data_IF_148489456549
#
_entry.id   IF_148489456549
#
_cell.length_a   1.000
_cell.length_b   1.000
_cell.length_c   1.000
_cell.angle_alpha   90.00
_cell.angle_beta   90.00
_cell.angle_gamma   90.00
#
_symmetry.space_group_name_H-M   'P 1'
#
loop_
_entity.id
_entity.type
_entity.pdbx_description
1 polymer ?
#
# COMPACT_ATOMS: atom_id res chain seq x y z
N UNK A 1 -0.11 0.61 9.73
CA UNK A 1 -0.13 2.13 9.47
C UNK A 1 -0.27 3.06 10.58
N UNK A 2 -1.93 3.51 10.25
CA UNK A 2 -2.31 4.51 10.58
C UNK A 2 -3.36 4.54 11.69
N UNK A 3 -3.36 3.19 12.65
CA UNK A 3 -4.00 2.63 13.73
C UNK A 3 -4.39 3.47 14.61
N UNK A 4 -2.85 4.11 15.06
CA UNK A 4 -3.18 5.07 16.03
C UNK A 4 -3.94 6.58 15.71
N UNK A 5 -3.07 7.24 14.20
CA UNK A 5 -4.11 8.34 14.08
C UNK A 5 -6.15 8.13 14.13
N UNK A 6 -5.81 6.80 13.40
CA UNK A 6 -6.93 6.42 13.00
C UNK A 6 -8.24 6.71 14.65
N UNK A 7 -7.54 5.92 15.44
CA UNK A 7 -8.29 5.94 16.67
C UNK A 7 -8.93 6.91 17.31
N UNK A 8 -7.71 7.69 17.54
CA UNK A 8 -7.59 9.26 18.16
C UNK A 8 -8.12 10.20 17.03
N UNK A 9 -8.41 10.31 16.24
CA UNK A 9 -9.25 10.88 15.48
C UNK A 9 -10.78 10.47 15.15
N UNK A 10 -11.45 9.01 15.24
CA UNK A 10 -12.41 8.37 15.57
C UNK A 10 -13.00 9.22 17.21
N UNK A 11 -12.02 9.49 18.07
CA UNK A 11 -12.76 9.71 19.35
C UNK A 11 -13.11 11.22 19.32
N UNK A 12 -12.37 11.72 18.79
CA UNK A 12 -12.78 13.11 18.13
C UNK A 12 -13.42 13.75 17.79
N UNK A 13 -13.90 12.37 16.59
CA UNK A 13 -15.25 12.84 15.64
C UNK A 13 -16.16 12.26 16.36
N UNK A 14 -16.45 10.87 17.19
CA UNK A 14 -17.29 10.73 18.27
C UNK A 14 -17.82 11.62 19.22
N UNK A 15 -16.94 12.32 19.75
CA UNK A 15 -16.94 13.61 20.70
C UNK A 15 -17.83 14.31 19.81
N UNK A 16 -18.04 14.94 18.57
CA UNK A 16 -18.11 15.52 17.65
C UNK A 16 -20.05 15.37 16.87
N UNK A 17 -19.98 13.97 17.09
CA UNK A 17 -21.38 13.63 16.43
C UNK A 17 -22.41 14.08 17.33
N UNK A 18 -22.37 13.35 18.99
CA UNK A 18 -23.03 13.81 19.95
C UNK A 18 -23.44 15.05 20.25
N UNK A 19 -22.91 16.39 19.34
CA UNK A 19 -23.27 17.55 19.55
C UNK A 19 -24.53 18.04 18.36
N UNK A 20 -25.72 18.49 18.66
CA UNK A 20 -26.57 18.94 17.81
C UNK A 20 -26.41 19.98 17.02
N UNK A 21 -25.30 21.17 17.77
CA UNK A 21 -24.52 22.29 16.72
C UNK A 21 -22.99 22.62 16.93
N UNK A 22 -22.39 22.72 15.99
CA UNK A 22 -20.96 23.03 15.96
C UNK A 22 -20.71 24.52 16.77
N UNK A 23 -20.39 24.97 18.08
CA UNK A 23 -19.73 25.82 18.36
C UNK A 23 -17.63 26.31 17.52
N UNK A 24 -17.81 27.40 18.02
CA UNK A 24 -16.31 28.07 17.90
C UNK A 24 -15.71 27.19 18.48
N UNK A 25 -15.70 27.19 20.15
CA UNK A 25 -14.80 26.33 20.62
C UNK A 25 -14.71 24.86 20.74
N UNK A 26 -15.68 23.77 20.25
CA UNK A 26 -16.16 22.74 20.26
C UNK A 26 -14.83 22.42 18.77
N UNK A 27 -15.34 23.42 18.10
CA UNK A 27 -14.35 23.02 16.59
C UNK A 27 -13.15 23.41 17.26
N UNK A 28 -12.25 24.41 18.08
CA UNK A 28 -11.10 24.46 18.11
C UNK A 28 -10.70 23.55 19.30
N UNK A 29 -11.54 23.03 19.83
CA UNK A 29 -10.97 21.62 20.71
C UNK A 29 -11.04 20.47 19.92
N UNK A 30 -11.84 20.13 19.10
CA UNK A 30 -11.85 19.63 18.20
C UNK A 30 -10.20 19.46 16.95
N UNK A 31 -9.94 20.70 16.71
CA UNK A 31 -8.59 21.25 15.54
C UNK A 31 -7.54 20.79 16.43
N UNK A 32 -7.50 20.80 18.26
CA UNK A 32 -6.28 20.70 18.45
C UNK A 32 -5.91 19.35 18.95
N UNK A 33 -7.08 18.51 18.71
CA UNK A 33 -7.08 17.02 18.98
C UNK A 33 -6.36 16.08 17.84
N UNK A 34 -6.98 17.17 16.33
CA UNK A 34 -6.54 16.45 14.85
C UNK A 34 -5.26 16.88 15.11
N UNK A 35 -4.64 18.38 15.52
CA UNK A 35 -3.10 18.50 15.89
C UNK A 35 -1.95 17.63 16.25
N UNK A 36 -2.89 17.14 17.62
CA UNK A 36 -1.89 16.35 18.53
C UNK A 36 -1.85 14.92 17.38
N UNK A 37 -2.52 14.46 17.37
CA UNK A 37 -2.84 13.04 16.61
C UNK A 37 -1.29 13.34 14.95
N UNK A 38 -1.81 14.36 14.54
CA UNK A 38 -1.13 14.37 13.76
C UNK A 38 0.22 14.58 14.01
N UNK A 39 0.89 15.44 14.90
CA UNK A 39 2.33 15.13 15.35
C UNK A 39 2.90 13.65 16.27
N UNK A 40 1.82 13.33 17.03
CA UNK A 40 2.23 11.80 17.52
C UNK A 40 2.29 10.91 16.20
N UNK A 41 1.49 10.81 15.06
CA UNK A 41 1.92 10.69 13.44
C UNK A 41 3.35 10.82 12.94
N UNK A 42 4.26 11.74 13.62
CA UNK A 42 5.45 12.42 12.88
C UNK A 42 5.31 13.35 11.43
N UNK A 43 3.76 13.93 11.59
CA UNK A 43 3.98 14.61 10.36
C UNK A 43 4.88 16.03 10.84
N UNK A 44 5.38 16.37 9.82
CA UNK A 44 6.07 17.54 9.80
C UNK A 44 5.68 18.80 10.59
N UNK A 45 6.01 19.68 11.39
CA UNK A 45 5.04 20.89 11.89
C UNK A 45 4.73 21.61 11.15
N UNK A 46 5.79 22.23 10.34
CA UNK A 46 5.04 23.35 8.94
C UNK A 46 3.82 22.84 8.62
N UNK A 47 3.59 21.16 7.76
CA UNK A 47 2.54 20.55 7.03
C UNK A 47 1.46 21.13 7.64
N UNK A 48 1.44 19.84 9.23
CA UNK A 48 0.51 20.30 10.64
C UNK A 48 -0.44 21.74 10.28
N UNK A 49 0.49 22.75 10.79
CA UNK A 49 0.25 24.30 10.85
C UNK A 49 -0.54 24.55 9.43
N UNK A 50 0.03 24.19 8.57
CA UNK A 50 -1.11 24.58 7.11
C UNK A 50 -2.37 23.58 7.38
N UNK A 51 -2.39 22.71 7.39
CA UNK A 51 -3.28 21.78 7.46
C UNK A 51 -4.54 22.41 8.61
N UNK A 52 -3.90 22.35 9.56
CA UNK A 52 -5.05 22.64 10.52
C UNK A 52 -5.76 24.32 10.15
N UNK A 53 -4.28 25.20 9.66
CA UNK A 53 -5.10 26.22 9.33
C UNK A 53 -5.82 26.29 8.56
N UNK A 54 -5.98 25.34 7.11
CA UNK A 54 -7.15 25.32 5.87
C UNK A 54 -8.34 24.30 6.76
N UNK A 55 -8.20 23.52 7.24
CA UNK A 55 -9.02 22.53 8.16
C UNK A 55 -10.26 24.04 8.64
N UNK A 56 -9.36 25.28 9.41
CA UNK A 56 -9.85 25.57 10.63
C UNK A 56 -11.25 26.86 9.68
N UNK A 57 -9.95 27.56 8.07
CA UNK A 57 -10.97 28.55 7.53
C UNK A 57 -12.11 27.91 6.85
N UNK A 58 -12.20 26.74 6.09
CA UNK A 58 -13.48 25.87 6.08
C UNK A 58 -14.35 25.50 7.20
N UNK A 59 -14.12 24.97 7.94
CA UNK A 59 -14.64 24.53 9.37
C UNK A 59 -15.48 25.95 9.61
N UNK A 60 -15.10 27.40 9.89
CA UNK A 60 -15.49 28.62 10.49
C UNK A 60 -16.54 28.80 9.37
N UNK A 61 -16.52 28.31 7.92
CA UNK A 61 -17.51 29.01 6.58
C UNK A 61 -19.25 28.92 7.20
N UNK A 62 -19.90 29.68 6.76
CA UNK A 62 -20.93 29.83 7.19
C UNK A 62 -22.16 28.59 6.98
N UNK A 63 -22.07 27.61 6.00
CA UNK A 63 -21.89 26.27 5.30
C UNK A 63 -22.03 25.48 6.25
N UNK A 64 -21.01 25.39 6.86
CA UNK A 64 -20.75 24.07 8.15
C UNK A 64 -22.22 24.40 9.43
N UNK A 65 -21.60 25.90 10.08
CA UNK A 65 -22.72 26.55 10.83
C UNK A 65 -23.98 25.93 11.03
N UNK A 66 -24.63 26.28 9.62
CA UNK A 66 -25.65 26.02 9.42
C UNK A 66 -26.57 24.39 8.79
N UNK A 67 -25.51 23.68 8.93
CA UNK A 67 -25.56 22.10 8.53
C UNK A 67 -26.57 21.53 9.72
N UNK A 68 -27.37 20.23 9.16
CA UNK A 68 -28.36 20.07 10.17
C UNK A 68 -27.68 18.85 10.32
N UNK A 69 -26.32 18.45 10.23
CA UNK A 69 -25.05 17.24 10.53
C UNK A 69 -23.52 17.52 10.84
N UNK A 70 -23.42 18.78 11.67
CA UNK A 70 -22.29 19.18 11.55
C UNK A 70 -21.53 18.18 11.91
N UNK A 71 -21.02 17.55 12.56
CA UNK A 71 -20.27 16.75 12.68
C UNK A 71 -19.37 15.60 11.57
N UNK A 72 -20.52 15.37 10.73
CA UNK A 72 -20.25 14.83 9.07
C UNK A 72 -19.92 15.69 8.30
N UNK A 73 -20.20 17.09 8.37
CA UNK A 73 -19.58 17.76 7.10
C UNK A 73 -17.95 18.50 7.84
N UNK A 74 -17.97 18.35 8.89
CA UNK A 74 -16.60 18.54 9.94
C UNK A 74 -15.62 17.62 9.49
N UNK A 75 -16.08 15.77 9.34
CA UNK A 75 -15.00 14.80 9.15
C UNK A 75 -15.13 15.14 7.68
N UNK A 76 -15.72 15.51 7.12
CA UNK A 76 -15.81 15.62 4.98
C UNK A 76 -14.69 16.98 5.32
N UNK A 77 -14.55 17.68 5.55
CA UNK A 77 -13.38 18.82 5.37
C UNK A 77 -12.14 18.46 6.16
N UNK A 78 -11.88 17.73 6.59
CA UNK A 78 -10.87 17.09 7.12
C UNK A 78 -10.41 15.98 6.25
N UNK A 79 -11.38 15.28 6.20
CA UNK A 79 -11.33 14.09 5.02
C UNK A 79 -10.73 14.92 3.16
N UNK A 80 -11.43 15.95 2.61
CA UNK A 80 -11.10 16.49 2.00
C UNK A 80 -9.96 17.24 1.88
N UNK A 81 -9.29 17.94 3.02
CA UNK A 81 -7.82 18.55 3.21
C UNK A 81 -6.93 16.92 3.39
N UNK A 82 -7.02 16.05 3.70
CA UNK A 82 -6.24 14.84 3.91
C UNK A 82 -6.00 14.42 2.21
N UNK A 83 -7.26 14.30 2.07
CA UNK A 83 -7.19 14.13 0.07
C UNK A 83 -6.26 14.67 -0.53
N UNK A 84 -6.59 16.36 -0.28
CA UNK A 84 -5.28 17.80 -1.34
C UNK A 84 -4.25 17.34 -0.52
N UNK A 85 -3.85 17.16 0.58
CA UNK A 85 -2.65 17.22 0.89
C UNK A 85 -2.01 15.74 0.39
N UNK A 86 -2.31 14.85 0.38
CA UNK A 86 -1.46 13.51 -0.05
C UNK A 86 -1.47 13.65 -1.93
N UNK A 87 -2.44 14.62 -2.44
CA UNK A 87 -2.83 14.72 -3.92
C UNK A 87 -4.20 14.62 -4.14
N UNK A 88 -4.94 14.80 -5.29
CA UNK A 88 -6.58 15.20 -5.45
C UNK A 88 -6.74 13.51 -6.72
N UNK A 89 -5.69 13.13 -7.45
CA UNK A 89 -5.53 12.02 -7.71
C UNK A 89 -4.43 11.18 -7.76
N UNK A 90 -4.86 9.60 -8.54
CA UNK A 90 -3.97 8.69 -8.40
C UNK A 90 -3.02 8.84 -9.92
N UNK A 91 -1.49 9.46 -10.17
CA UNK A 91 -0.77 9.50 -11.02
C UNK A 91 -0.26 8.20 -11.24
N UNK A 92 -0.65 7.45 -12.21
CA UNK A 92 0.13 6.44 -12.57
C UNK A 92 1.33 6.41 -13.22
N UNK A 93 2.48 5.39 -13.41
CA UNK A 93 3.53 5.48 -13.82
C UNK A 93 3.25 5.94 -15.38
N UNK A 94 3.54 7.44 -15.81
CA UNK A 94 4.23 7.96 -17.27
C UNK A 94 5.27 7.05 -18.09
N UNK A 95 4.92 5.99 -18.57
CA UNK A 95 5.91 4.86 -19.32
C UNK A 95 5.68 5.74 -20.80
N UNK A 96 5.26 6.87 -21.06
CA UNK A 96 4.90 7.08 -22.87
C UNK A 96 6.19 7.79 -23.09
N UNK A 97 7.18 6.77 -23.05
CA UNK A 97 8.51 7.21 -24.00
C UNK A 97 9.04 5.84 -24.95
N UNK A 98 9.77 6.42 -25.75
CA UNK A 98 10.25 5.17 -26.70
C UNK A 98 11.06 4.22 -25.98
N UNK A 99 10.31 3.03 -25.98
CA UNK A 99 11.12 1.74 -25.65
C UNK A 99 12.96 1.85 -25.71
N UNK A 100 13.35 1.15 -24.44
CA UNK A 100 12.78 1.10 -23.15
C UNK A 100 12.59 2.21 -22.37
N UNK A 101 11.53 2.41 -21.84
CA UNK A 101 11.28 3.85 -20.87
C UNK A 101 12.20 3.72 -19.45
N UNK A 102 13.19 4.15 -19.28
CA UNK A 102 13.62 3.99 -18.10
C UNK A 102 13.27 5.07 -16.82
N UNK A 103 13.11 4.20 -15.95
CA UNK A 103 13.01 4.20 -14.25
C UNK A 103 13.82 4.49 -13.79
N UNK A 104 14.41 5.61 -12.98
CA UNK A 104 15.70 5.49 -11.69
C UNK A 104 15.17 5.47 -10.40
N UNK A 105 15.79 4.47 -9.43
CA UNK A 105 15.01 4.95 -8.24
C UNK A 105 16.24 5.40 -7.28
N UNK A 106 15.71 6.71 -6.86
CA UNK A 106 16.71 7.44 -5.77
C UNK A 106 16.00 7.19 -4.41
N UNK A 107 17.54 7.09 -3.43
CA UNK A 107 16.75 7.66 -2.25
C UNK A 107 17.95 7.17 -1.03
N UNK A 108 17.53 7.08 0.23
CA UNK A 108 18.64 6.88 1.22
C UNK A 108 18.93 5.10 1.50
N UNK A 109 19.59 5.34 2.00
CA UNK A 109 20.33 3.93 1.92
C UNK A 109 19.32 3.33 3.08
N UNK A 110 18.73 1.98 2.90
CA UNK A 110 17.73 1.39 3.96
C UNK A 110 16.48 1.77 3.59
N UNK A 111 16.11 2.66 2.50
CA UNK A 111 14.54 2.74 2.49
C UNK A 111 13.97 2.06 1.31
N UNK A 112 14.65 0.84 0.98
CA UNK A 112 13.85 -0.55 0.50
C UNK A 112 14.34 -0.30 -0.93
N UNK A 113 15.15 0.43 -2.00
CA UNK A 113 15.02 0.57 -2.97
C UNK A 113 15.29 -0.54 -3.74
N UNK A 114 16.24 -1.44 -3.45
CA UNK A 114 16.28 -2.67 -4.36
C UNK A 114 15.36 -3.80 -4.13
N UNK A 115 14.54 -3.42 -3.20
CA UNK A 115 13.22 -4.44 -2.55
C UNK A 115 11.99 -3.82 -3.65
N UNK A 116 12.20 -2.60 -3.77
CA UNK A 116 10.81 -1.90 -4.38
C UNK A 116 11.39 -2.25 -6.32
N UNK A 117 12.41 -1.82 -6.00
CA UNK A 117 12.77 -2.26 -7.97
C UNK A 117 12.38 -3.88 -8.02
N UNK A 118 12.22 -5.14 -7.31
CA UNK A 118 11.84 -6.13 -8.02
C UNK A 118 10.09 -6.17 -7.84
N UNK A 119 9.98 -5.58 -6.92
CA UNK A 119 8.06 -5.82 -6.14
C UNK A 119 8.03 -4.54 -7.64
N UNK A 120 8.07 -3.73 -7.75
CA UNK A 120 7.74 -2.34 -9.11
C UNK A 120 8.10 -3.19 -11.02
N UNK A 121 9.06 -4.44 -10.84
CA UNK A 121 9.33 -4.80 -12.12
C UNK A 121 8.04 -6.21 -11.64
N UNK A 122 8.21 -6.79 -10.94
CA UNK A 122 7.14 -8.08 -10.82
C UNK A 122 5.40 -7.12 -11.07
N UNK A 123 5.29 -5.84 -10.54
CA UNK A 123 3.57 -5.45 -10.47
C UNK A 123 3.68 -4.63 -12.69
N UNK A 124 4.86 -4.60 -12.82
CA UNK A 124 4.69 -4.09 -14.33
C UNK A 124 4.65 -5.25 -15.34
N UNK A 125 5.23 -6.51 -14.73
CA UNK A 125 5.43 -7.61 -15.34
C UNK A 125 4.09 -8.26 -15.35
N UNK A 126 3.58 -8.29 -14.35
CA UNK A 126 1.77 -9.25 -14.36
C UNK A 126 0.83 -8.19 -14.18
N UNK A 127 0.55 -6.67 -14.10
CA UNK A 127 -0.38 -6.47 -14.39
C UNK A 127 -0.45 -5.21 -15.93
N UNK A 128 0.34 -4.75 -16.13
CA UNK A 128 0.91 -3.86 -17.55
C UNK A 128 1.42 -5.00 -18.48
N UNK A 129 1.73 -5.86 -18.00
CA UNK A 129 2.37 -6.83 -19.36
C UNK A 129 3.55 -6.17 -20.01
N UNK A 130 4.65 -5.72 -19.23
CA UNK A 130 5.83 -5.32 -19.84
C UNK A 130 7.24 -6.68 -19.59
N UNK A 131 7.30 -6.28 -20.44
CA UNK A 131 9.24 -7.19 -20.47
C UNK A 131 10.04 -6.18 -20.17
N UNK A 132 10.56 -6.22 -18.38
CA UNK A 132 11.09 -5.25 -17.85
C UNK A 132 12.93 -6.21 -17.52
N UNK A 133 13.34 -4.91 -17.87
CA UNK A 133 15.03 -5.54 -17.13
C UNK A 133 15.41 -4.71 -16.43
N UNK A 134 15.81 -5.13 -15.19
CA UNK A 134 16.72 -4.48 -14.03
C UNK A 134 18.22 -4.58 -13.66
N UNK A 135 18.30 -3.25 -13.35
CA UNK A 135 20.23 -3.26 -13.15
C UNK A 135 20.51 -2.53 -11.63
N UNK A 136 21.01 -2.79 -11.21
CA UNK A 136 21.37 -2.45 -10.10
C UNK A 136 23.02 -1.07 -10.23
N UNK A 137 23.37 0.14 -9.75
CA UNK A 137 24.33 0.81 -10.07
C UNK A 137 25.24 0.90 -8.42
N UNK A 138 24.48 0.64 -7.82
CA UNK A 138 24.83 0.33 -6.43
C UNK A 138 26.39 -0.73 -6.31
N UNK A 139 27.10 0.14 -6.78
CA UNK A 139 28.96 -0.17 -6.68
C UNK A 139 29.64 -0.72 -5.55
N UNK A 140 29.14 0.38 -4.74
CA UNK A 140 29.28 0.64 -3.00
C UNK A 140 28.86 -0.98 -1.95
N UNK A 141 27.81 -1.60 -2.44
CA UNK A 141 27.41 -2.29 -1.70
C UNK A 141 27.18 -4.13 -2.65
N UNK A 142 28.35 -4.65 -2.70
CA UNK A 142 28.36 -5.72 -3.81
C UNK A 142 27.60 -6.99 -3.45
N UNK A 143 26.59 -7.12 -2.17
CA UNK A 143 25.42 -8.06 -1.57
C UNK A 143 24.32 -7.09 -2.42
N UNK A 144 24.02 -5.81 -2.25
CA UNK A 144 23.03 -5.12 -3.54
C UNK A 144 22.82 -5.90 -4.74
N UNK A 145 23.73 -5.75 -5.13
CA UNK A 145 24.08 -6.72 -6.77
C UNK A 145 23.80 -7.86 -6.71
N UNK A 146 24.16 -8.83 -6.00
CA UNK A 146 23.52 -10.10 -5.83
C UNK A 146 22.34 -10.04 -5.21
N UNK A 147 21.60 -9.51 -4.51
CA UNK A 147 20.14 -9.65 -3.88
C UNK A 147 19.42 -8.97 -5.23
N UNK A 148 19.96 -8.33 -5.91
CA UNK A 148 18.92 -7.64 -6.86
C UNK A 148 19.18 -8.85 -8.17
N UNK A 149 20.00 -9.43 -8.21
CA UNK A 149 20.30 -11.07 -9.08
C UNK A 149 19.13 -12.04 -8.57
N UNK A 150 19.17 -12.39 -7.24
CA UNK A 150 18.26 -13.51 -6.89
C UNK A 150 16.64 -13.04 -6.85
N UNK A 151 16.49 -11.76 -6.53
CA UNK A 151 15.28 -11.56 -7.03
C UNK A 151 14.35 -11.87 -8.01
N UNK A 152 15.69 -10.86 -9.29
CA UNK A 152 15.21 -11.34 -10.77
C UNK A 152 14.88 -12.62 -10.69
N UNK A 153 15.61 -13.34 -10.40
CA UNK A 153 15.63 -15.04 -10.93
C UNK A 153 14.14 -15.72 -10.19
N UNK A 154 13.78 -15.32 -9.09
CA UNK A 154 12.41 -15.48 -8.59
C UNK A 154 11.16 -15.18 -8.39
N UNK A 155 11.66 -13.71 -9.78
CA UNK A 155 10.38 -13.21 -9.87
C UNK A 155 10.31 -13.44 -11.73
N UNK A 156 11.65 -14.40 -12.42
CA UNK A 156 11.66 -14.51 -13.74
C UNK A 156 11.80 -13.16 -14.20
N UNK A 157 12.51 -12.12 -14.43
CA UNK A 157 12.55 -10.75 -14.39
C UNK A 157 14.08 -10.79 -14.79
N UNK A 158 14.60 -10.21 -16.11
CA UNK A 158 15.79 -10.63 -15.98
C UNK A 158 16.68 -9.11 -15.72
N UNK A 159 18.10 -9.76 -15.21
CA UNK A 159 18.59 -8.37 -14.67
C UNK A 159 20.40 -8.49 -15.54
N UNK A 160 20.47 -6.85 -15.75
CA UNK A 160 21.74 -6.76 -16.00
C UNK A 160 22.96 -7.06 -14.89
N UNK A 161 24.22 -7.91 -15.52
CA UNK A 161 25.10 -7.79 -14.88
C UNK A 161 25.97 -6.93 -14.87
N UNK A 162 26.23 -6.35 -13.33
CA UNK A 162 27.02 -5.30 -13.27
C UNK A 162 28.00 -5.91 -11.61
N UNK A 163 29.56 -5.14 -12.20
CA UNK A 163 30.59 -5.89 -11.44
C UNK A 163 30.59 -4.62 -10.09
N UNK A 164 31.32 -4.76 -9.44
CA UNK A 164 31.86 -3.28 -8.32
C UNK A 164 32.56 -2.29 -8.65
N UNK A 165 33.69 -3.35 -9.65
CA UNK A 165 34.93 -2.50 -10.37
C UNK A 165 34.58 -1.22 -11.51
N UNK A 166 33.18 -1.77 -11.62
CA UNK A 166 32.69 -0.77 -12.64
C UNK A 166 32.08 0.68 -12.71
N UNK A 167 32.22 1.81 -13.07
CA UNK A 167 31.81 3.03 -12.71
C UNK A 167 30.07 3.19 -12.87
N UNK A 168 29.21 3.45 -11.81
CA UNK A 168 28.20 3.37 -12.17
C UNK A 168 27.17 3.82 -13.25
N UNK A 169 27.80 5.21 -13.95
CA UNK A 169 27.41 5.79 -14.83
C UNK A 169 27.49 4.80 -15.70
N UNK A 170 28.63 4.30 -16.13
CA UNK A 170 29.28 2.98 -17.47
C UNK A 170 27.89 1.86 -17.21
N UNK A 171 28.15 1.40 -16.52
CA UNK A 171 27.02 0.16 -15.92
C UNK A 171 25.34 0.83 -16.32
N UNK A 172 25.08 1.97 -15.79
CA UNK A 172 23.52 2.24 -16.50
C UNK A 172 23.42 2.40 -17.77
N UNK A 173 24.61 2.89 -18.57
CA UNK A 173 24.16 2.95 -20.47
C UNK A 173 24.36 1.93 -21.23
N UNK A 174 25.75 1.29 -20.41
CA UNK A 174 25.56 -0.37 -20.99
C UNK A 174 24.29 -1.45 -20.97
N UNK A 175 23.79 -1.09 -19.46
CA UNK A 175 21.69 -1.75 -19.15
C UNK A 175 21.05 -0.68 -20.72
N UNK A 176 20.96 0.37 -20.28
CA UNK A 176 19.88 1.24 -21.43
C UNK A 176 20.54 0.10 -23.23
N UNK A 177 21.89 -0.04 -23.52
CA UNK A 177 22.08 -0.46 -24.53
C UNK A 177 21.60 -1.49 -24.73
N UNK A 178 21.91 -2.53 -23.85
CA UNK A 178 21.03 -4.02 -23.60
C UNK A 178 19.73 -4.03 -23.57
N UNK A 179 19.01 -3.05 -23.14
CA UNK A 179 17.51 -3.21 -22.83
C UNK A 179 16.77 -2.89 -24.43
N UNK A 180 17.71 -1.86 -25.15
CA UNK A 180 16.87 -1.65 -26.39
C UNK A 180 17.60 -3.24 -27.36
N UNK A 181 18.77 -3.59 -27.33
CA UNK A 181 18.95 -4.75 -28.09
C UNK A 181 18.48 -5.55 -27.78
N UNK A 182 18.08 -6.04 -26.21
CA UNK A 182 17.07 -7.34 -25.83
C UNK A 182 15.57 -7.20 -26.41
N UNK A 183 15.17 -5.73 -26.91
CA UNK A 183 13.88 -5.31 -26.76
C UNK A 183 13.08 -5.73 -25.51
N UNK A 184 13.32 -4.50 -24.39
CA UNK A 184 12.89 -4.27 -23.30
C UNK A 184 11.95 -3.15 -23.61
N UNK A 185 10.71 -3.15 -22.80
CA UNK A 185 9.65 -2.28 -22.57
C UNK A 185 10.63 -1.12 -21.47
N UNK A 186 10.51 -1.40 -20.24
CA UNK A 186 11.06 -1.19 -19.16
C UNK A 186 12.56 -1.38 -19.03
N UNK A 187 13.41 -0.38 -18.47
CA UNK A 187 14.33 -0.48 -17.66
C UNK A 187 14.32 0.17 -16.72
N UNK A 188 14.22 -0.49 -15.14
CA UNK A 188 14.26 -0.63 -13.54
C UNK A 188 15.93 0.08 -13.45
N UNK A 189 16.56 0.95 -12.78
CA UNK A 189 17.69 1.28 -12.66
C UNK A 189 17.88 1.39 -11.20
N UNK A 190 18.43 0.43 -10.04
CA UNK A 190 18.51 0.66 -8.51
C UNK A 190 19.69 1.53 -8.33
N UNK A 191 19.71 2.73 -7.39
CA UNK A 191 20.90 3.41 -7.65
C UNK A 191 21.39 2.90 -6.33
N UNK A 192 22.64 3.22 -5.71
CA UNK A 192 23.30 3.71 -4.33
C UNK A 192 22.10 4.40 -3.57
N UNK A 193 22.33 4.47 -2.24
CA UNK A 193 21.55 4.98 -0.72
C UNK A 193 23.28 5.29 -0.09
N UNK A 194 22.98 6.07 0.62
CA UNK A 194 23.78 6.86 1.77
C UNK A 194 22.85 7.44 3.32
N UNK A 195 24.02 7.06 3.70
CA UNK A 195 23.27 7.74 5.17
C UNK A 195 22.60 8.88 5.62
N UNK A 196 23.37 9.89 4.73
CA UNK A 196 23.18 11.36 4.70
C UNK A 196 23.11 11.86 3.35
N UNK A 197 22.33 13.02 3.10
CA UNK A 197 22.59 13.85 2.14
C UNK A 197 24.28 14.30 1.68
N UNK A 198 25.00 13.51 1.10
CA UNK A 198 26.41 13.99 0.72
C UNK A 198 26.12 14.88 -0.68
N UNK A 199 27.25 16.13 -0.85
CA UNK A 199 27.44 16.41 -2.09
C UNK A 199 28.37 15.45 -3.12
N UNK A 200 28.77 14.52 -2.77
CA UNK A 200 29.38 13.54 -3.89
C UNK A 200 27.99 12.59 -4.57
N UNK A 201 27.12 12.27 -3.34
CA UNK A 201 26.48 11.24 -3.86
C UNK A 201 25.09 12.12 -4.53
N UNK A 202 24.84 13.43 -4.44
CA UNK A 202 24.03 14.00 -4.90
C UNK A 202 24.93 14.15 -6.80
N UNK A 203 25.61 14.81 -6.67
CA UNK A 203 26.37 14.62 -8.13
C UNK A 203 26.73 13.51 -8.65
N UNK A 204 26.41 12.29 -8.07
CA UNK A 204 26.86 11.15 -8.63
C UNK A 204 25.37 10.43 -9.07
N UNK A 205 24.04 11.13 -8.45
CA UNK A 205 22.85 11.08 -8.58
C UNK A 205 22.95 11.79 -10.17
N UNK A 206 23.05 12.60 -10.27
CA UNK A 206 22.79 13.31 -11.27
C UNK A 206 23.60 13.27 -12.38
N UNK A 207 24.87 13.00 -12.10
CA UNK A 207 25.29 12.31 -13.46
C UNK A 207 24.62 11.24 -14.43
N UNK A 208 24.40 10.14 -13.22
CA UNK A 208 23.33 9.06 -13.51
C UNK A 208 21.91 9.34 -14.20
N UNK A 209 21.23 10.69 -13.69
CA UNK A 209 20.03 10.95 -14.28
C UNK A 209 20.08 11.78 -15.56
N UNK A 210 21.36 12.39 -15.81
CA UNK A 210 21.67 13.12 -16.94
C UNK A 210 22.43 12.02 -18.04
N UNK A 211 22.88 10.83 -17.80
CA UNK A 211 23.34 9.71 -18.49
C UNK A 211 22.39 9.25 -19.37
N UNK A 212 21.07 8.34 -18.67
CA UNK A 212 20.12 7.93 -18.88
C UNK A 212 18.98 8.63 -19.05
N UNK A 213 18.85 9.88 -19.00
CA UNK A 213 17.74 10.70 -18.95
C UNK A 213 16.02 9.92 -18.86
N UNK A 214 16.06 9.50 -17.64
CA UNK A 214 14.81 8.69 -17.32
C UNK A 214 13.39 9.59 -17.30
N UNK A 215 12.57 8.79 -17.62
CA UNK A 215 11.62 8.89 -18.10
C UNK A 215 10.75 9.40 -17.11
N UNK A 216 10.97 8.35 -15.33
CA UNK A 216 10.21 8.27 -14.45
C UNK A 216 11.52 8.41 -13.46
N UNK A 217 11.69 9.63 -12.86
CA UNK A 217 13.14 9.32 -11.31
C UNK A 217 12.04 9.50 -10.19
N UNK A 218 11.96 8.10 -9.43
CA UNK A 218 10.81 7.76 -8.11
C UNK A 218 12.20 7.88 -6.91
N UNK A 219 11.28 8.67 -5.84
CA UNK A 219 12.07 9.05 -4.72
C UNK A 219 11.81 7.80 -3.73
N UNK A 220 12.02 6.93 -3.38
CA UNK A 220 12.04 5.58 -2.67
C UNK A 220 12.28 6.02 -0.75
N UNK A 221 10.90 5.95 -0.38
CA UNK A 221 11.51 6.85 0.81
C UNK A 221 10.99 6.17 2.03
N UNK A 222 11.49 5.64 3.26
CA UNK A 222 10.71 4.56 4.21
C UNK A 222 9.75 5.58 5.05
N UNK A 223 8.32 4.59 5.40
CA UNK A 223 7.11 5.24 5.99
C UNK A 223 7.84 5.33 7.29
N UNK A 224 8.57 4.70 7.81
CA UNK A 224 8.92 5.02 9.23
C UNK A 224 10.02 6.14 9.42
N UNK A 225 10.19 6.36 8.54
CA UNK A 225 11.48 7.81 8.15
C UNK A 225 10.21 9.21 8.75
N UNK A 226 10.36 9.31 10.15
CA UNK A 226 9.72 10.55 10.87
C UNK A 226 9.76 12.37 10.52
N UNK A 227 10.00 12.95 10.96
CA UNK A 227 11.00 13.99 10.56
C UNK A 227 12.13 14.45 9.65
N UNK A 228 12.99 13.68 9.65
CA UNK A 228 14.11 13.42 8.93
C UNK A 228 14.32 13.11 6.87
N UNK A 229 12.70 12.93 7.17
CA UNK A 229 12.44 12.44 5.64
C UNK A 229 11.96 13.57 5.05
N UNK A 230 11.37 14.93 5.79
CA UNK A 230 11.43 16.10 5.34
C UNK A 230 12.72 16.82 4.28
N UNK A 231 13.70 16.75 5.05
CA UNK A 231 14.83 17.39 5.22
C UNK A 231 15.78 16.49 3.35
N UNK A 232 15.51 15.58 3.63
CA UNK A 232 16.08 14.51 2.68
C UNK A 232 15.24 14.32 1.03
N UNK A 233 13.89 14.68 1.46
CA UNK A 233 13.16 14.66 0.20
C UNK A 233 13.49 16.10 -0.17
N UNK A 234 13.29 17.11 0.50
CA UNK A 234 13.90 18.68 0.02
C UNK A 234 15.00 18.40 -0.64
N UNK A 235 15.52 17.94 -0.10
CA UNK A 235 17.76 18.01 -0.79
C UNK A 235 17.44 17.59 -2.18
N UNK A 236 16.68 15.72 -2.35
CA UNK A 236 16.49 15.30 -3.38
C UNK A 236 15.33 15.91 -4.89
N UNK A 237 14.43 16.65 -3.98
CA UNK A 237 13.83 17.38 -5.00
C UNK A 237 14.19 19.09 -5.43
N UNK A 238 15.12 19.06 -5.05
CA UNK A 238 16.32 20.32 -5.44
C UNK A 238 17.06 20.51 -6.01
N UNK A 239 17.54 19.08 -6.30
CA UNK A 239 18.79 18.45 -6.74
C UNK A 239 18.41 17.49 -8.20
N UNK A 240 17.53 17.09 -7.90
CA UNK A 240 16.87 15.96 -9.10
C UNK A 240 15.55 16.51 -9.46
N UNK A 241 15.08 16.03 -10.61
CA UNK A 241 13.89 16.23 -11.29
C UNK A 241 12.68 15.05 -11.26
N UNK A 242 12.61 15.00 -9.48
CA UNK A 242 11.93 13.83 -9.12
C UNK A 242 10.74 13.94 -10.12
N UNK A 243 9.75 13.06 -10.71
CA UNK A 243 8.66 12.71 -11.27
C UNK A 243 7.64 11.83 -10.03
N UNK A 244 8.15 11.02 -9.13
CA UNK A 244 6.93 10.38 -8.04
C UNK A 244 8.24 10.44 -6.78
N UNK A 245 6.96 9.88 -5.92
CA UNK A 245 7.31 8.73 -5.01
C UNK A 245 6.71 7.81 -4.62
N UNK A 246 7.77 6.74 -3.72
CA UNK A 246 7.29 5.40 -3.42
C UNK A 246 7.74 5.33 -1.80
N UNK A 247 6.49 5.22 -1.11
CA UNK A 247 6.66 4.81 0.16
C UNK A 247 6.60 3.33 0.39
N UNK A 248 7.80 2.88 1.77
CA UNK A 248 8.01 1.92 1.94
C UNK A 248 7.93 1.41 3.24
N UNK A 249 7.89 0.40 3.59
CA UNK A 249 7.51 -0.37 4.93
C UNK A 249 6.23 0.37 5.72
N UNK A 250 4.92 0.11 4.71
CA UNK A 250 3.98 0.82 5.13
C UNK A 250 3.18 -0.36 6.24
N UNK A 251 3.38 -1.42 6.56
CA UNK A 251 2.96 -2.33 6.99
C UNK A 251 3.89 -2.35 9.02
N UNK A 252 4.43 -1.40 8.96
CA UNK A 252 5.15 -1.78 9.68
C UNK A 252 4.41 -0.86 11.09
N UNK A 253 4.78 -0.62 11.97
CA UNK A 253 4.25 0.39 13.51
C UNK A 253 4.87 1.57 12.84
N UNK A 254 4.51 2.13 11.48
CA UNK A 254 5.08 3.42 11.01
C UNK A 254 3.77 4.20 10.87
N UNK A 255 4.45 5.40 11.99
CA UNK A 255 3.11 6.01 12.17
C UNK A 255 2.38 6.84 11.30
N UNK A 256 3.25 6.71 9.89
CA UNK A 256 2.12 6.88 7.86
C UNK A 256 2.20 8.79 8.19
N UNK A 257 2.61 9.79 9.18
CA UNK A 257 3.25 11.37 8.71
C UNK A 257 4.08 11.47 7.61
N UNK A 258 5.04 10.55 7.47
CA UNK A 258 6.13 10.40 6.49
C UNK A 258 5.82 10.73 5.16
N UNK A 259 4.63 9.91 4.89
CA UNK A 259 3.83 10.25 3.22
C UNK A 259 2.83 11.64 3.23
N UNK A 260 2.38 12.50 4.21
CA UNK A 260 2.07 13.17 3.85
C UNK A 260 3.02 14.50 3.94
N UNK A 261 4.20 14.76 4.67
CA UNK A 261 5.50 15.64 4.94
C UNK A 261 5.94 15.41 3.63
N UNK A 262 6.55 14.24 3.08
CA UNK A 262 7.17 14.28 1.89
C UNK A 262 6.18 14.70 0.17
N UNK A 263 5.44 14.32 0.48
CA UNK A 263 4.40 14.58 -0.64
C UNK A 263 3.92 16.63 -0.23
N UNK A 264 3.78 16.78 0.82
CA UNK A 264 3.24 18.73 0.68
C UNK A 264 5.01 19.45 0.75
N UNK A 265 6.18 18.23 0.62
CA UNK A 265 7.54 19.68 0.67
C UNK A 265 7.84 19.42 -0.65
N UNK A 266 7.95 17.98 -1.21
CA UNK A 266 8.27 18.08 -2.47
C UNK A 266 7.33 18.11 -3.92
N UNK A 267 5.63 18.22 -3.20
CA UNK A 267 5.37 18.61 -4.68
C UNK A 267 4.57 17.57 -5.29
N UNK A 268 5.84 16.07 -5.15
CA UNK A 268 5.66 15.29 -5.98
C UNK A 268 4.59 14.02 -5.83
N UNK A 269 3.71 13.20 -6.71
CA UNK A 269 2.90 12.51 -6.10
C UNK A 269 3.43 11.34 -5.86
N UNK A 270 2.59 10.32 -4.92
CA UNK A 270 2.96 9.21 -4.46
C UNK A 270 2.06 8.38 -5.29
N UNK A 271 3.22 7.01 -5.89
CA UNK A 271 2.85 6.60 -7.30
C UNK A 271 2.03 5.42 -6.49
N UNK A 272 2.84 4.54 -5.80
CA UNK A 272 3.19 3.45 -4.88
C UNK A 272 3.38 3.62 -3.65
N UNK A 273 2.68 2.32 -2.90
CA UNK A 273 2.69 1.98 -1.41
C UNK A 273 3.62 0.79 -1.46
N UNK A 274 4.33 0.22 -0.44
CA UNK A 274 4.82 -0.99 -0.23
C UNK A 274 4.75 -1.31 1.09
N UNK A 275 3.67 -2.65 0.83
CA UNK A 275 3.28 -3.00 2.32
C UNK A 275 3.83 -4.42 2.32
N UNK A 276 4.49 -4.47 3.35
CA UNK A 276 4.75 -6.26 3.58
C UNK A 276 6.42 -6.10 3.46
N UNK A 277 7.20 -7.28 3.27
CA UNK A 277 8.14 -8.06 3.11
C UNK A 277 7.99 -8.68 1.45
N UNK A 278 6.99 -9.51 1.49
CA UNK A 278 6.97 -10.23 0.24
C UNK A 278 6.61 -9.31 -1.01
N UNK A 279 7.14 -10.13 -1.74
CA UNK A 279 7.48 -9.50 -3.49
C UNK A 279 5.67 -9.48 -4.05
N UNK A 280 5.54 -10.56 -3.99
CA UNK A 280 4.31 -10.77 -4.98
C UNK A 280 3.25 -10.20 -4.72
N UNK A 281 2.92 -9.66 -3.42
CA UNK A 281 1.74 -8.90 -2.92
C UNK A 281 2.18 -7.16 -2.22
N UNK A 282 3.27 -7.17 -2.33
CA UNK A 282 3.92 -6.34 -1.51
C UNK A 282 3.96 -4.84 -1.98
N UNK A 283 3.62 -4.28 -3.04
CA UNK A 283 3.15 -2.68 -3.79
C UNK A 283 2.27 -2.77 -4.28
N UNK A 284 1.25 -1.96 -3.88
CA UNK A 284 0.13 -1.33 -4.74
C UNK A 284 0.37 0.11 -4.96
N UNK A 285 -0.83 0.53 -6.11
CA UNK A 285 -0.92 2.26 -5.86
C UNK A 285 -1.24 3.03 -5.43
N UNK A 286 -1.19 3.76 -5.55
CA UNK A 286 -0.88 4.81 -4.23
C UNK A 286 -3.06 5.70 -4.12
N UNK A 287 -3.74 5.59 -3.46
CA UNK A 287 -5.03 6.03 -3.91
C UNK A 287 -5.10 6.95 -2.33
N UNK A 288 -5.07 8.21 -2.63
CA UNK A 288 -4.72 9.30 -1.74
C UNK A 288 -6.74 9.08 -1.17
N UNK A 289 -7.74 9.32 -1.82
CA UNK A 289 -9.07 9.58 -1.57
C UNK A 289 -9.46 8.01 -0.26
N UNK A 290 -8.98 6.94 -0.94
CA UNK A 290 -8.51 5.38 -0.01
C UNK A 290 -7.73 5.58 1.24
N UNK A 291 -6.33 5.98 1.14
CA UNK A 291 -6.07 6.41 2.33
C UNK A 291 -6.92 7.21 3.48
N UNK A 292 -7.28 8.15 2.79
CA UNK A 292 -7.68 9.25 3.83
C UNK A 292 -9.13 8.57 4.48
N UNK A 293 -9.57 8.23 3.73
CA UNK A 293 -10.84 7.47 4.50
C UNK A 293 -10.19 5.96 5.28
N UNK A 294 -9.40 5.28 5.05
CA UNK A 294 -8.73 4.70 6.07
C UNK A 294 -7.85 5.15 7.03
N UNK A 295 -7.23 6.41 7.02
CA UNK A 295 -7.17 7.33 8.19
C UNK A 295 -8.09 7.35 9.25
N UNK A 296 -9.42 8.44 8.32
CA UNK A 296 -10.39 8.42 9.32
C UNK A 296 -11.40 7.29 9.78
N UNK A 297 -10.96 5.93 9.71
CA UNK A 297 -11.88 5.08 9.95
C UNK A 297 -13.14 4.41 9.26
N UNK A 298 -12.99 5.18 8.47
CA UNK A 298 -14.33 4.85 7.33
C UNK A 298 -14.39 3.70 6.36
N UNK A 299 -13.24 2.90 6.32
CA UNK A 299 -12.92 1.82 5.46
C UNK A 299 -13.04 2.24 4.29
N UNK A 300 -12.58 0.42 3.44
CA UNK A 300 -12.28 0.91 2.06
C UNK A 300 -12.74 -0.07 1.17
N UNK A 301 -14.14 0.35 1.25
CA UNK A 301 -14.99 -0.86 0.53
C UNK A 301 -14.81 -1.13 -0.75
N UNK A 302 -14.21 -0.19 -1.87
CA UNK A 302 -13.70 -0.48 -3.13
C UNK A 302 -12.28 -1.12 -2.89
N UNK A 303 -11.61 -0.99 -2.55
CA UNK A 303 -10.30 -1.78 -2.72
C UNK A 303 -10.91 -3.38 -2.14
N UNK A 304 -12.12 -3.50 -0.68
CA UNK A 304 -12.46 -4.71 -1.30
C UNK A 304 -13.47 -5.28 -2.18
N UNK A 305 -13.81 -4.60 -2.45
CA UNK A 305 -14.84 -4.78 -4.19
C UNK A 305 -13.69 -5.69 -5.36
N UNK A 306 -12.52 -4.71 -5.03
CA UNK A 306 -11.76 -5.08 -5.83
C UNK A 306 -10.73 -6.10 -6.11
N UNK A 307 -10.27 -6.31 -4.96
CA UNK A 307 -9.62 -7.34 -3.92
C UNK A 307 -10.70 -9.44 -4.66
N UNK A 308 -12.27 -8.75 -4.17
CA UNK A 308 -12.91 -9.94 -4.73
C UNK A 308 -12.73 -10.04 -5.89
N UNK A 309 -12.98 -8.68 -6.86
CA UNK A 309 -13.13 -9.11 -8.19
C UNK A 309 -11.54 -9.44 -9.08
N UNK A 310 -10.29 -9.45 -8.39
CA UNK A 310 -9.52 -10.30 -8.69
C UNK A 310 -8.85 -11.75 -7.84
N UNK A 311 -9.26 -12.01 -6.93
CA UNK A 311 -8.97 -13.09 -6.51
C UNK A 311 -10.18 -14.14 -6.69
N UNK A 312 -11.86 -13.95 -7.49
CA UNK A 312 -12.64 -14.71 -8.29
C UNK A 312 -11.99 -14.99 -9.09
N UNK A 313 -11.58 -16.53 -9.89
CA UNK A 313 -11.36 -16.97 -11.16
C UNK A 313 -12.98 -17.05 -11.66
N UNK A 314 -12.23 -16.60 -13.10
CA UNK A 314 -13.50 -16.97 -13.89
C UNK A 314 -14.27 -17.49 -14.09
N UNK A 315 -13.68 -18.35 -14.08
CA UNK A 315 -14.00 -20.20 -13.85
C UNK A 315 -14.93 -20.70 -13.12
N UNK A 316 -14.46 -20.12 -11.38
CA UNK A 316 -14.72 -20.76 -10.42
C UNK A 316 -16.30 -19.75 -10.07
N UNK A 317 -17.07 -18.35 -10.56
CA UNK A 317 -17.99 -17.97 -11.07
C UNK A 317 -19.06 -18.18 -11.92
N UNK A 318 -18.15 -19.18 -13.14
CA UNK A 318 -19.32 -19.90 -13.84
C UNK A 318 -19.57 -20.90 -13.23
N UNK A 319 -19.11 -21.91 -12.68
CA UNK A 319 -19.07 -23.21 -11.69
C UNK A 319 -20.49 -22.77 -11.02
N UNK A 320 -20.07 -21.86 -10.02
CA UNK A 320 -21.18 -20.64 -9.33
C UNK A 320 -22.86 -20.51 -9.55
N UNK A 321 -22.63 -20.15 -10.75
CA UNK A 321 -23.61 -19.92 -11.73
C UNK A 321 -24.28 -21.24 -11.99
N UNK A 322 -23.71 -22.06 -12.87
CA UNK A 322 -23.72 -23.10 -13.42
C UNK A 322 -24.78 -24.13 -12.53
N UNK A 323 -24.58 -24.37 -11.08
CA UNK A 323 -24.95 -24.85 -10.00
C UNK A 323 -25.61 -24.51 -9.49
N UNK A 324 -25.68 -22.87 -9.25
CA UNK A 324 -26.88 -21.73 -9.09
C UNK A 324 -28.39 -22.89 -9.91
N UNK A 325 -27.63 -22.66 -10.96
CA UNK A 325 -29.44 -22.66 -12.10
C UNK A 325 -29.29 -24.15 -12.19
N UNK A 326 -28.78 -25.07 -11.54
CA UNK A 326 -29.21 -26.29 -11.62
C UNK A 326 -29.75 -26.93 -10.48
N UNK A 327 -30.66 -26.08 -9.59
CA UNK A 327 -30.81 -26.40 -8.19
C UNK A 327 -30.55 -27.06 -7.46
N UNK A 328 -29.16 -28.21 -7.47
CA UNK A 328 -28.78 -28.31 -6.86
C UNK A 328 -27.83 -27.50 -5.67
N UNK A 329 -28.77 -27.91 -4.17
CA UNK A 329 -28.55 -26.93 -3.42
C UNK A 329 -27.17 -27.08 -3.21
N UNK A 330 -26.32 -25.83 -2.17
CA UNK A 330 -25.16 -25.49 -1.53
C UNK A 330 -24.83 -26.89 -0.73
N UNK A 331 -23.46 -27.33 -0.84
CA UNK A 331 -23.17 -28.91 -0.05
C UNK A 331 -21.84 -28.14 0.42
N UNK A 332 -21.39 -29.48 1.38
CA UNK A 332 -20.47 -29.37 2.25
C UNK A 332 -18.79 -29.14 1.61
N UNK A 333 -19.04 -29.64 0.00
CA UNK A 333 -18.01 -29.26 -1.27
C UNK A 333 -17.76 -28.02 -1.19
N UNK A 334 -18.87 -27.45 -1.67
CA UNK A 334 -19.06 -26.10 -1.76
C UNK A 334 -18.41 -24.82 -0.61
N UNK A 335 -19.29 -25.74 0.80
CA UNK A 335 -18.69 -24.32 2.16
C UNK A 335 -17.02 -24.74 2.24
N UNK A 336 -16.26 -25.77 1.60
CA UNK A 336 -15.10 -25.83 2.03
C UNK A 336 -14.10 -25.04 1.13
N UNK A 337 -15.04 -25.07 -0.68
CA UNK A 337 -14.23 -23.77 -1.36
C UNK A 337 -14.51 -22.84 -1.33
N UNK A 338 -15.28 -21.77 -0.05
CA UNK A 338 -15.59 -20.97 0.36
C UNK A 338 -14.66 -20.74 1.56
N UNK A 339 -14.62 -21.92 2.53
CA UNK A 339 -13.46 -21.77 3.47
C UNK A 339 -12.05 -21.40 2.93
N UNK A 340 -11.59 -22.23 2.20
CA UNK A 340 -10.20 -21.97 1.66
C UNK A 340 -10.13 -21.21 0.67
N UNK A 341 -11.11 -19.85 -0.05
CA UNK A 341 -10.95 -18.88 -0.89
C UNK A 341 -11.05 -17.48 0.15
N UNK A 342 -11.82 -17.58 1.08
CA UNK A 342 -11.56 -16.97 2.28
C UNK A 342 -10.35 -16.57 3.18
N UNK A 343 -9.68 -17.99 3.09
CA UNK A 343 -8.26 -18.68 3.77
C UNK A 343 -6.90 -17.38 2.63
N UNK A 344 -7.04 -17.95 1.42
CA UNK A 344 -6.28 -17.23 0.26
C UNK A 344 -6.81 -15.98 0.45
N UNK A 345 -7.18 -15.45 0.61
CA UNK A 345 -8.21 -13.68 0.61
C UNK A 345 -7.17 -13.13 1.97
N UNK A 346 -7.08 -13.84 3.09
CA UNK A 346 -6.28 -13.27 4.27
C UNK A 346 -7.26 -14.02 5.26
N UNK A 347 -8.03 -14.33 5.37
CA UNK A 347 -9.05 -15.31 6.84
C UNK A 347 -10.01 -13.64 6.96
N UNK A 348 -10.74 -14.19 7.50
CA UNK A 348 -11.85 -13.13 8.10
C UNK A 348 -11.50 -12.08 8.09
N UNK A 349 -10.03 -12.19 9.42
CA UNK A 349 -9.54 -10.96 9.88
C UNK A 349 -9.63 -9.70 8.70
N UNK A 350 -8.48 -10.40 7.86
CA UNK A 350 -8.51 -9.17 6.70
C UNK A 350 -9.36 -8.46 5.91
N UNK A 351 -10.84 -9.48 6.31
CA UNK A 351 -12.18 -8.92 5.84
C UNK A 351 -12.92 -7.59 6.67
N UNK A 352 -12.47 -8.32 7.66
CA UNK A 352 -12.91 -6.91 8.95
C UNK A 352 -12.38 -5.93 9.00
N UNK A 353 -10.91 -5.63 8.95
CA UNK A 353 -10.16 -4.51 8.50
C UNK A 353 -9.98 -3.62 7.83
N UNK A 354 -11.20 -4.05 6.71
CA UNK A 354 -11.53 -3.38 5.80
C UNK A 354 -12.69 -2.91 5.85
N UNK A 355 -13.87 -3.12 6.83
CA UNK A 355 -15.66 -2.84 7.10
C UNK A 355 -15.46 -1.85 8.32
N UNK A 356 -16.06 -0.73 7.99
CA UNK A 356 -16.40 0.31 8.48
C UNK A 356 -16.95 0.10 9.99
N UNK A 357 -16.17 0.52 10.85
CA UNK A 357 -17.18 0.03 12.05
C UNK A 357 -17.09 -0.71 13.06
N UNK A 358 -15.96 -1.60 12.28
CA UNK A 358 -15.39 -2.61 13.40
C UNK A 358 -14.40 -2.44 14.53
N UNK A 359 -13.94 -1.72 14.21
CA UNK A 359 -13.19 -0.96 15.86
C UNK A 359 -14.34 0.05 17.01
N UNK A 360 -15.24 -0.72 16.45
CA UNK A 360 -16.37 -0.27 17.59
C UNK A 360 -16.90 -1.85 18.81
N UNK A 361 -16.32 -2.83 18.09
CA UNK A 361 -16.72 -3.94 18.66
C UNK A 361 -16.22 -4.27 19.67
N UNK A 362 -16.76 -5.00 20.85
CA UNK A 362 -15.29 -5.02 22.45
C UNK A 362 -14.26 -6.06 21.80
N UNK A 363 -13.06 -5.94 22.39
CA UNK A 363 -11.91 -6.73 22.11
C UNK A 363 -12.22 -7.86 22.12
N UNK A 364 -13.07 -8.51 22.89
CA UNK A 364 -13.12 -10.20 22.74
C UNK A 364 -14.03 -10.18 21.74
N UNK A 365 -14.70 -9.89 21.30
CA UNK A 365 -15.30 -10.30 20.07
C UNK A 365 -14.95 -10.24 18.67
N UNK A 366 -14.13 -9.16 18.93
CA UNK A 366 -12.64 -9.17 17.92
C UNK A 366 -11.35 -10.31 17.97
N UNK A 367 -11.30 -10.67 19.26
CA UNK A 367 -10.49 -12.02 19.04
C UNK A 367 -10.91 -12.80 19.06
N UNK A 368 -12.40 -13.28 19.26
CA UNK A 368 -12.40 -14.62 18.95
C UNK A 368 -13.35 -14.49 17.57
N UNK A 369 -13.49 -13.16 16.75
CA UNK A 369 -13.75 -13.40 15.11
C UNK A 369 -12.50 -13.55 14.26
N UNK A 370 -11.11 -12.57 14.94
CA UNK A 370 -10.21 -12.78 14.83
C UNK A 370 -9.41 -14.26 14.76
N UNK A 371 -9.82 -15.22 15.39
CA UNK A 371 -9.52 -16.32 15.95
C UNK A 371 -8.93 -17.37 14.43
N UNK A 372 -8.08 -17.26 13.36
CA UNK A 372 -8.54 -18.29 12.14
C UNK A 372 -8.59 -19.88 12.70
N UNK A 373 -7.94 -19.74 13.65
CA UNK A 373 -8.62 -21.27 14.16
C UNK A 373 -9.67 -22.03 14.37
N UNK A 374 -10.79 -21.39 14.35
CA UNK A 374 -11.98 -22.08 14.18
C UNK A 374 -12.21 -22.20 12.76
N UNK A 375 -11.84 -21.74 11.66
CA UNK A 375 -12.24 -21.53 10.25
C UNK A 375 -10.70 -23.11 10.06
N UNK A 376 -9.65 -22.93 10.42
CA UNK A 376 -8.84 -24.00 10.08
C UNK A 376 -9.62 -25.50 10.47
N UNK A 377 -10.89 -25.30 11.98
CA UNK A 377 -11.24 -26.35 12.33
C UNK A 377 -12.34 -27.30 11.56
N UNK A 378 -12.90 -25.76 11.16
CA UNK A 378 -13.78 -26.43 10.41
C UNK A 378 -13.58 -26.86 8.73
N UNK A 379 -12.56 -26.43 9.09
CA UNK A 379 -12.01 -27.19 7.30
C UNK A 379 -11.77 -28.51 7.77
N UNK A 380 -10.95 -28.36 9.02
CA UNK A 380 -10.10 -29.71 8.80
C UNK A 380 -11.42 -31.21 9.05
N UNK A 381 -12.51 -30.44 9.58
CA UNK A 381 -13.61 -31.23 9.69
C UNK A 381 -14.28 -31.70 8.43
N UNK A 382 -14.00 -30.81 7.66
CA UNK A 382 -14.69 -31.21 6.21
C UNK A 382 -14.02 -32.29 5.35
N UNK A 383 -12.14 -31.84 5.81
CA UNK A 383 -11.48 -32.79 5.02
C UNK A 383 -11.31 -34.47 5.69
N UNK A 384 -11.94 -34.49 6.13
CA UNK A 384 -11.92 -35.55 7.23
C UNK A 384 -13.21 -36.58 6.78
N UNK A 385 -14.35 -35.71 5.96
CA UNK A 385 -15.11 -36.64 5.06
C UNK A 385 -14.55 -36.67 3.86
N UNK A 386 -15.27 -37.56 3.45
CA UNK A 386 -15.20 -38.13 2.10
C UNK A 386 -16.13 -37.50 0.99
N UNK A 387 -16.13 -37.63 -0.32
CA UNK A 387 -16.76 -36.59 -1.28
C UNK A 387 -17.96 -37.01 -1.56
N UNK A 388 -18.54 -38.27 -1.28
CA UNK A 388 -20.01 -38.75 -0.71
C UNK A 388 -20.56 -38.10 -0.17
N UNK A 389 -20.10 -38.42 1.57
CA UNK A 389 -19.96 -37.41 2.59
C UNK A 389 -20.44 -35.63 2.36
N UNK A 390 -19.41 -35.23 2.28
CA UNK A 390 -19.92 -33.41 1.59
C UNK A 390 -21.03 -33.22 0.79
N UNK A 391 -21.19 -33.96 -0.52
CA UNK A 391 -21.84 -33.86 -1.54
C UNK A 391 -23.50 -34.42 -1.01
N UNK A 392 -23.82 -35.36 0.36
CA UNK A 392 -24.90 -35.67 0.87
C UNK A 392 -24.53 -35.61 2.59
N UNK A 393 -24.57 -34.37 3.18
CA UNK A 393 -24.52 -34.15 4.61
C UNK A 393 -25.54 -35.01 5.29
N UNK A 394 -26.78 -35.29 4.71
CA UNK A 394 -27.61 -35.99 5.18
C UNK A 394 -27.54 -37.78 6.16
N UNK A 395 -26.33 -38.04 4.88
CA UNK A 395 -25.66 -39.39 5.39
C UNK A 395 -24.86 -39.53 6.92
N UNK A 396 -24.41 -38.56 7.02
CA UNK A 396 -23.82 -38.24 8.43
C UNK A 396 -24.10 -38.56 9.83
N UNK A 397 -24.60 -39.90 10.21
CA UNK A 397 -24.93 -40.52 10.91
C UNK A 397 -23.84 -40.50 12.04
N UNK A 398 -24.26 -40.86 13.67
CA UNK A 398 -23.42 -40.72 14.64
C UNK A 398 -22.34 -41.50 14.52
N UNK A 399 -22.22 -42.84 13.81
CA UNK A 399 -20.95 -43.62 13.21
C UNK A 399 -19.83 -42.73 12.73
N UNK A 400 -20.47 -41.91 11.50
CA UNK A 400 -19.49 -41.48 11.10
C UNK A 400 -19.24 -39.82 11.34
N UNK A 401 -20.09 -39.36 12.00
CA UNK A 401 -19.83 -38.40 12.88
C UNK A 401 -18.58 -38.30 13.85
N UNK A 402 -18.46 -39.75 14.18
CA UNK A 402 -17.52 -40.30 15.52
C UNK A 402 -16.17 -40.17 14.72
N UNK A 403 -16.31 -40.68 13.69
CA UNK A 403 -15.03 -41.39 12.80
C UNK A 403 -14.76 -39.36 12.41
N UNK A 404 -15.15 -38.86 12.10
CA UNK A 404 -15.02 -37.53 11.32
C UNK A 404 -14.28 -36.74 12.50
N UNK A 405 -14.54 -36.73 13.80
CA UNK A 405 -14.08 -36.38 14.74
C UNK A 405 -13.06 -36.62 15.46
N UNK A 406 -12.58 -37.82 15.48
CA UNK A 406 -11.42 -38.59 15.60
C UNK A 406 -9.87 -38.33 14.84
N UNK A 407 -10.51 -38.21 13.94
CA UNK A 407 -9.42 -37.72 12.48
C UNK A 407 -9.61 -36.32 12.32
#
# INVERSE_FOLDING_TARGET
MFDNLTQKLTQTFKNLRGQGRLSEDNIRDALRDVRLALLEADVALPVVKDFINNVREEAMGEAVIKSLTPGQVFVKIVHDELVKLMGAHNDRLDLSARPPAVILLAGLQGSGKTTTSAKLALWLKDKEKKRVLMVSTDVYRPAAMEQLAHLGKDIAVDVFPSSPDQQPVRIAQDAVEAAQRGVYDVLIVDTAGRLHVDSEMMAEAQALTAAVKPVELLFVVDAMTGQDAVNTAKAFNDALPLTGVILTKADGDARGGAALSVRAITGKPIKFIGIGEKIRKGLEPFYPDRMASRILGMGDIVSLVEQVQQDVDQDQARKMTDKLRSGKGFDLEDFREQLRQLERMGGMASIMDKLPGMGELPAEAQSAMQDGKSMRRLEAIINSMTPGERRHPDIIKASRRRRIAAG
#
